data_IF_409184610461
#
_entry.id   IF_409184610461
#
_cell.length_a   1.000
_cell.length_b   1.000
_cell.length_c   1.000
_cell.angle_alpha   90.00
_cell.angle_beta   90.00
_cell.angle_gamma   90.00
#
_symmetry.space_group_name_H-M   'P 1'
#
loop_
_entity.id
_entity.type
_entity.pdbx_description
1 polymer ?
#
# COMPACT_ATOMS: atom_id res chain seq x y z
N UNK A 1 19.09 10.31 11.80
CA UNK A 1 17.97 10.03 10.61
C UNK A 1 17.31 8.99 10.71
N UNK A 2 16.35 8.71 9.83
CA UNK A 2 14.79 7.58 9.80
C UNK A 2 15.41 7.13 8.56
N UNK A 3 15.07 5.76 8.20
CA UNK A 3 14.38 5.57 6.93
C UNK A 3 12.83 5.44 6.82
N UNK A 4 12.36 6.33 5.94
CA UNK A 4 10.76 6.35 6.22
C UNK A 4 10.43 6.05 5.12
N UNK A 5 9.64 4.69 5.45
CA UNK A 5 8.98 3.64 4.11
C UNK A 5 7.57 4.44 4.17
N UNK A 6 7.00 5.09 3.89
CA UNK A 6 5.72 5.55 3.30
C UNK A 6 4.94 5.39 2.01
N UNK A 7 5.85 5.09 1.29
CA UNK A 7 4.76 4.41 0.23
C UNK A 7 3.94 3.67 -0.15
N UNK A 8 4.21 2.36 0.61
CA UNK A 8 3.59 1.49 0.56
C UNK A 8 3.05 0.02 1.98
N UNK A 9 2.56 -0.04 2.40
CA UNK A 9 2.17 -1.34 3.02
C UNK A 9 3.05 -2.65 2.90
N UNK A 10 2.65 -3.70 3.23
CA UNK A 10 3.37 -5.18 2.65
C UNK A 10 2.81 -5.80 1.53
N UNK A 11 3.41 -6.61 1.13
CA UNK A 11 3.10 -7.41 -0.20
C UNK A 11 1.33 -8.00 -0.22
N UNK A 12 0.77 -7.53 -1.20
CA UNK A 12 -0.29 -8.16 -1.11
C UNK A 12 -0.64 -9.62 -1.09
N UNK A 13 0.60 -10.64 -1.28
CA UNK A 13 0.77 -11.95 -0.67
C UNK A 13 0.98 -12.37 0.68
N UNK A 14 0.82 -11.32 1.36
CA UNK A 14 1.52 -10.94 2.87
C UNK A 14 1.33 -12.04 4.05
N UNK A 15 -0.81 -12.59 3.70
CA UNK A 15 -1.42 -13.22 3.75
C UNK A 15 -2.41 -12.56 5.19
N UNK A 16 -3.04 -12.74 6.57
CA UNK A 16 -3.41 -12.23 7.58
C UNK A 16 -2.72 -12.92 8.63
N UNK A 17 -3.33 -12.14 9.71
CA UNK A 17 -2.62 -12.83 11.39
C UNK A 17 -1.73 -11.90 11.80
N UNK A 18 -1.18 -12.18 12.74
CA UNK A 18 -0.51 -11.16 13.82
C UNK A 18 1.02 -11.84 13.47
N UNK A 19 1.78 -11.81 12.37
CA UNK A 19 2.93 -12.16 12.47
C UNK A 19 3.69 -10.88 11.75
N UNK A 20 3.20 -9.48 12.61
CA UNK A 20 4.12 -8.55 12.57
C UNK A 20 5.09 -8.27 13.35
N UNK A 21 5.94 -7.48 13.69
CA UNK A 21 7.08 -7.15 14.48
C UNK A 21 6.76 -6.49 15.76
N UNK A 22 5.47 -6.20 15.90
CA UNK A 22 5.05 -5.76 17.11
C UNK A 22 3.73 -6.49 17.78
N UNK A 23 3.04 -7.89 16.85
CA UNK A 23 2.00 -8.74 17.08
C UNK A 23 0.71 -8.00 16.94
N UNK A 24 1.01 -6.66 16.09
CA UNK A 24 -0.26 -6.08 15.03
C UNK A 24 -1.65 -7.13 14.15
N UNK A 25 -2.61 -6.98 14.29
CA UNK A 25 -3.28 -7.82 13.44
C UNK A 25 -3.06 -7.05 11.86
N UNK A 26 -2.81 -7.49 10.52
CA UNK A 26 -3.53 -7.07 9.44
C UNK A 26 -4.10 -8.29 8.35
N UNK A 27 -4.48 -7.51 7.44
CA UNK A 27 -5.01 -9.04 6.24
C UNK A 27 -4.85 -7.91 5.10
N UNK A 28 -3.48 -8.37 4.25
CA UNK A 28 -3.23 -8.31 3.58
C UNK A 28 -4.12 -8.34 1.68
N UNK A 29 -4.72 -9.35 1.78
CA UNK A 29 -5.79 -9.63 0.77
C UNK A 29 -6.84 -8.44 1.08
N UNK A 30 -7.70 -8.17 2.26
CA UNK A 30 -8.56 -7.53 2.35
C UNK A 30 -8.00 -6.36 2.29
N UNK A 31 -6.46 -5.90 2.53
CA UNK A 31 -5.79 -4.25 2.51
C UNK A 31 -6.56 -3.84 4.16
N UNK A 32 -6.73 -4.74 5.19
CA UNK A 32 -7.22 -4.38 6.67
C UNK A 32 -5.81 -3.61 7.37
N UNK A 33 -5.45 -2.71 7.82
CA UNK A 33 -4.59 -2.59 9.20
C UNK A 33 -4.68 -1.43 10.10
N UNK A 34 -5.89 -2.09 10.44
CA UNK A 34 -6.98 -1.55 11.77
C UNK A 34 -5.99 -0.71 13.12
N UNK A 35 -4.39 -0.89 12.97
CA UNK A 35 -3.62 0.08 13.97
C UNK A 35 -3.49 1.66 13.17
N UNK A 36 -3.52 1.39 12.33
CA UNK A 36 -3.66 2.66 11.54
C UNK A 36 -4.95 3.17 11.10
N UNK A 37 -5.96 2.82 11.60
CA UNK A 37 -6.93 2.35 10.22
C UNK A 37 -6.72 2.50 9.27
N UNK A 38 -6.14 1.74 7.97
CA UNK A 38 -6.04 1.64 6.71
C UNK A 38 -6.95 0.79 6.12
N UNK A 39 -7.93 0.60 5.48
CA UNK A 39 -8.68 -0.04 4.82
C UNK A 39 -8.62 -0.31 2.81
N UNK A 40 -9.32 -1.00 2.39
CA UNK A 40 -9.40 -1.14 1.25
C UNK A 40 -9.50 0.26 -0.18
N UNK A 41 -10.07 1.49 0.71
CA UNK A 41 -9.81 2.30 0.05
C UNK A 41 -8.95 3.35 0.10
N UNK A 42 -8.12 3.21 0.74
CA UNK A 42 -6.38 3.87 1.14
C UNK A 42 -5.87 3.44 0.59
N UNK A 43 -5.79 2.53 -0.67
CA UNK A 43 -4.66 2.06 -1.20
C UNK A 43 -5.06 2.56 -3.03
N UNK A 44 -3.97 2.54 -3.84
CA UNK A 44 -3.68 3.05 -5.20
C UNK A 44 -4.80 2.19 -6.55
N UNK A 45 -5.58 0.41 -5.60
CA UNK A 45 -6.09 0.01 -6.37
C UNK A 45 -7.13 0.57 -7.83
N UNK A 46 -7.78 1.44 -7.37
CA UNK A 46 -9.03 1.78 -8.10
C UNK A 46 -7.86 2.97 -9.46
N UNK A 47 -6.67 3.00 -8.96
CA UNK A 47 -6.10 4.69 -9.71
C UNK A 47 -5.05 3.33 -10.69
N UNK A 48 -4.62 2.79 -10.34
CA UNK A 48 -3.72 1.66 -11.06
C UNK A 48 -4.41 1.29 -12.37
N UNK A 49 -3.83 1.58 -13.29
CA UNK A 49 -4.44 1.03 -14.84
C UNK A 49 -3.71 -0.29 -15.42
N UNK A 50 -3.14 -0.92 -15.16
CA UNK A 50 -2.00 -2.11 -15.25
C UNK A 50 -2.88 -3.10 -14.85
N UNK A 51 -2.54 -4.32 -15.46
CA UNK A 51 -3.66 -5.38 -15.98
C UNK A 51 -3.23 -6.29 -14.19
N UNK A 52 -1.84 -6.45 -14.22
CA UNK A 52 -1.70 -7.31 -12.76
C UNK A 52 -1.80 -6.49 -11.79
N UNK A 53 -2.36 -5.52 -11.91
CA UNK A 53 -1.75 -4.21 -10.53
C UNK A 53 -0.38 -3.79 -9.96
N UNK A 54 0.23 -4.28 -10.87
CA UNK A 54 1.91 -3.87 -10.42
C UNK A 54 2.41 -3.07 -11.66
N UNK A 55 3.44 -2.61 -11.03
CA UNK A 55 4.61 -1.59 -12.32
C UNK A 55 4.72 -2.34 -13.17
N UNK A 56 4.63 -2.29 -14.49
CA UNK A 56 5.18 -3.09 -15.62
C UNK A 56 5.71 -2.81 -16.49
N UNK A 57 6.07 -1.30 -16.76
CA UNK A 57 6.79 -0.38 -17.67
C UNK A 57 7.39 0.81 -16.87
N UNK A 58 8.57 0.76 -16.59
CA UNK A 58 8.95 2.37 -16.21
C UNK A 58 9.19 3.26 -16.68
N UNK A 59 8.69 3.82 -18.07
CA UNK A 59 8.43 4.55 -19.38
C UNK A 59 7.02 4.62 -18.70
N UNK A 60 6.16 4.90 -18.65
CA UNK A 60 5.43 5.55 -17.89
C UNK A 60 4.97 5.41 -16.47
N UNK A 61 5.13 7.07 -16.19
CA UNK A 61 5.25 7.65 -14.94
C UNK A 61 4.14 7.67 -13.93
N UNK A 62 2.65 7.32 -14.54
CA UNK A 62 1.45 6.64 -13.81
C UNK A 62 1.98 5.65 -13.11
N UNK A 63 1.89 4.51 -14.01
CA UNK A 63 2.04 3.55 -13.12
C UNK A 63 2.56 3.46 -11.91
N UNK A 64 4.19 3.96 -12.57
CA UNK A 64 5.30 3.77 -11.35
C UNK A 64 4.98 4.64 -9.86
N UNK A 65 4.22 5.45 -10.11
CA UNK A 65 3.56 6.13 -8.96
C UNK A 65 1.92 5.55 -8.49
N UNK A 66 1.46 4.77 -8.91
CA UNK A 66 -0.16 4.69 -8.29
C UNK A 66 -0.48 2.88 -8.90
N UNK A 67 0.74 2.43 -9.17
CA UNK A 67 0.51 0.84 -9.05
C UNK A 67 1.93 0.61 -8.28
N UNK A 68 1.07 -1.07 -7.48
CA UNK A 68 2.05 -1.52 -7.01
C UNK A 68 4.22 -1.82 -7.10
N UNK A 69 4.48 -1.32 -6.17
CA UNK A 69 6.26 -1.68 -6.70
C UNK A 69 6.16 -3.32 -6.10
N UNK A 70 6.49 -4.27 -7.11
CA UNK A 70 6.65 -5.58 -7.05
C UNK A 70 5.97 -6.31 -5.62
N UNK A 71 4.53 -5.92 -6.26
CA UNK A 71 3.09 -6.53 -5.23
C UNK A 71 3.19 -5.98 -3.81
N UNK A 72 4.04 -4.49 -3.81
CA UNK A 72 3.97 -3.78 -2.03
C UNK A 72 2.44 -3.04 -2.65
N UNK A 73 1.73 -3.07 -1.34
CA UNK A 73 0.31 -2.76 -1.44
C UNK A 73 0.53 -0.82 -1.41
N UNK A 74 0.09 -0.22 -2.43
CA UNK A 74 0.33 1.13 -2.63
C UNK A 74 -0.59 2.11 -1.86
N UNK A 75 -0.03 3.27 -0.98
CA UNK A 75 -0.83 4.34 -0.75
C UNK A 75 -1.27 5.44 -1.78
N UNK A 76 -2.89 5.58 -1.58
CA UNK A 76 -3.38 6.57 -1.97
C UNK A 76 -3.09 8.04 -1.30
N UNK A 77 -1.89 8.51 -1.41
CA UNK A 77 -1.47 9.66 -1.04
C UNK A 77 -1.57 10.83 -1.65
N UNK A 78 -2.87 10.86 -2.93
CA UNK A 78 -3.62 11.60 -2.92
C UNK A 78 -4.71 12.33 -1.82
N UNK A 79 -5.02 11.37 -0.83
CA UNK A 79 -5.86 11.42 0.41
C UNK A 79 -5.40 12.16 1.38
N UNK A 80 -6.12 13.50 1.76
CA UNK A 80 -5.35 13.82 3.19
C UNK A 80 -5.59 13.22 4.31
N UNK A 81 -6.37 11.91 4.89
CA UNK A 81 -6.41 11.21 5.33
C UNK A 81 -4.91 10.15 5.45
N UNK A 82 -4.95 9.51 4.44
CA UNK A 82 -3.59 9.19 4.01
C UNK A 82 -2.44 9.71 4.61
N UNK A 83 -2.35 11.52 4.35
CA UNK A 83 -1.28 11.82 4.25
C UNK A 83 -1.47 12.32 5.68
N UNK A 84 -2.18 12.87 6.76
CA UNK A 84 -1.87 13.23 7.82
C UNK A 84 -2.01 11.85 8.85
N UNK A 85 -1.78 11.00 8.04
CA UNK A 85 -1.21 9.37 9.11
C UNK A 85 0.10 8.84 8.61
N UNK A 86 0.46 9.40 7.66
CA UNK A 86 2.55 9.56 7.35
C UNK A 86 3.14 10.45 7.37
N UNK A 87 2.85 11.67 8.15
CA UNK A 87 3.16 12.94 7.69
C UNK A 87 3.95 12.98 9.71
#
# INVERSE_FOLDING_TARGET
YVDAVINHMCGAGGGEGTHSSCGSWFSAGRKDFPSIPFGHLDFNDHKCRTGSGNIENYGDANQVRDCRLVGLLDLALEKDYVRGKVA
#
